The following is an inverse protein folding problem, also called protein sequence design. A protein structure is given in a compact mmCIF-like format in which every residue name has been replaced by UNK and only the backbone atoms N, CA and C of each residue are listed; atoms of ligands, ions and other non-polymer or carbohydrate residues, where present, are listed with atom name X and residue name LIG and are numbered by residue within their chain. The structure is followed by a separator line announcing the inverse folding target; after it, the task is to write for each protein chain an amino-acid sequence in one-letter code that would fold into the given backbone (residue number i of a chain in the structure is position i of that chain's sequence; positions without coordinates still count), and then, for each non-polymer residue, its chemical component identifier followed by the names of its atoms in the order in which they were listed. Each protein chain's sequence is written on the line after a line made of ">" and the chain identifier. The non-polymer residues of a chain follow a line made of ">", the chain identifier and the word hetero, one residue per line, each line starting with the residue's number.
data_IF_463472381693
#
_entry.id   IF_463472381693
#
_cell.length_a   1.000
_cell.length_b   1.000
_cell.length_c   1.000
_cell.angle_alpha   90.00
_cell.angle_beta   90.00
_cell.angle_gamma   90.00
#
_symmetry.space_group_name_H-M   'P 1'
#
loop_
_entity.id
_entity.type
_entity.pdbx_description
1 polymer ?
#
# COMPACT_ATOMS: atom_id res chain seq x y z
N UNK A 1 3.67 -41.37 -3.63
CA UNK A 1 4.94 -40.32 -4.46
C UNK A 1 5.10 -39.31 -3.33
N UNK A 2 6.67 -39.03 -2.64
CA UNK A 2 6.61 -38.10 -1.56
C UNK A 2 6.84 -36.72 -2.05
N UNK A 3 5.76 -36.15 -2.39
CA UNK A 3 5.54 -34.84 -2.29
C UNK A 3 6.63 -34.07 -1.88
N UNK A 4 7.59 -33.70 -1.87
CA UNK A 4 8.40 -33.10 -1.58
C UNK A 4 8.29 -31.38 -1.52
N UNK A 5 7.15 -30.83 -0.25
CA UNK A 5 7.20 -29.38 0.01
C UNK A 5 8.42 -28.77 -0.12
N UNK A 6 8.45 -27.98 -1.19
CA UNK A 6 9.33 -26.83 -1.36
C UNK A 6 9.61 -26.18 0.33
N UNK A 7 10.34 -26.03 1.37
CA UNK A 7 10.29 -25.20 2.18
C UNK A 7 10.81 -23.70 2.01
N UNK A 8 10.38 -22.39 2.68
CA UNK A 8 11.02 -21.03 2.42
C UNK A 8 12.49 -21.68 3.05
N UNK A 9 13.81 -21.32 1.91
CA UNK A 9 15.27 -21.16 2.00
C UNK A 9 15.80 -19.57 2.10
N UNK A 10 16.83 -19.75 2.68
CA UNK A 10 17.33 -18.45 2.99
C UNK A 10 18.94 -18.01 2.29
N UNK A 11 19.48 -17.19 1.60
CA UNK A 11 20.47 -17.04 0.73
C UNK A 11 21.33 -15.99 1.80
N UNK A 12 22.63 -16.29 1.83
CA UNK A 12 23.60 -15.52 3.01
C UNK A 12 24.66 -15.07 1.98
N UNK A 13 25.24 -14.07 2.43
CA UNK A 13 26.75 -13.64 2.11
C UNK A 13 27.89 -14.14 2.61
N UNK A 14 28.69 -14.01 2.17
CA UNK A 14 29.78 -14.39 2.64
C UNK A 14 30.40 -14.48 4.17
N UNK A 15 29.77 -13.30 4.72
CA UNK A 15 29.98 -13.12 6.00
C UNK A 15 28.91 -13.74 6.62
N UNK A 16 27.74 -14.71 6.19
CA UNK A 16 26.78 -15.40 6.64
C UNK A 16 25.65 -14.04 7.38
N UNK A 17 25.55 -13.20 6.54
CA UNK A 17 24.18 -12.30 6.56
C UNK A 17 23.24 -12.68 5.23
N UNK A 18 22.29 -12.82 5.88
CA UNK A 18 21.08 -13.01 4.68
C UNK A 18 20.85 -12.37 4.08
N UNK A 19 20.74 -12.31 2.77
CA UNK A 19 20.74 -11.40 1.80
C UNK A 19 19.47 -11.77 0.58
N UNK A 20 19.16 -12.74 1.00
CA UNK A 20 17.78 -13.20 0.25
C UNK A 20 16.93 -14.67 0.84
N UNK A 21 15.48 -14.43 0.39
CA UNK A 21 14.64 -15.72 0.63
C UNK A 21 14.21 -16.25 -0.67
N UNK A 22 13.85 -17.47 -0.93
CA UNK A 22 13.85 -18.53 -1.86
C UNK A 22 12.40 -18.78 -0.90
N UNK A 23 10.62 -18.04 -1.72
CA UNK A 23 9.44 -18.64 -1.44
C UNK A 23 9.24 -19.91 -2.54
N UNK A 24 8.23 -20.63 -1.80
CA UNK A 24 7.51 -21.78 -2.33
C UNK A 24 6.12 -20.46 -3.22
N UNK A 25 6.03 -20.93 -4.03
CA UNK A 25 5.14 -20.45 -5.22
C UNK A 25 3.97 -19.49 -4.33
N UNK A 26 3.41 -20.69 -3.50
CA UNK A 26 1.97 -20.23 -2.68
C UNK A 26 2.05 -18.91 -1.75
N UNK A 27 3.49 -18.98 -1.08
CA UNK A 27 3.95 -17.87 -0.43
C UNK A 27 4.08 -16.70 -1.07
N UNK A 28 4.85 -16.82 -2.30
CA UNK A 28 5.26 -15.59 -3.03
C UNK A 28 4.52 -14.90 -3.38
N UNK A 29 2.80 -15.68 -3.94
CA UNK A 29 1.58 -15.01 -4.42
C UNK A 29 0.92 -14.36 -3.26
N UNK A 30 1.29 -14.19 -1.98
CA UNK A 30 1.11 -13.22 -0.97
C UNK A 30 1.44 -12.14 -0.92
N UNK A 31 3.24 -11.90 -0.52
CA UNK A 31 4.33 -11.01 -0.67
C UNK A 31 4.41 -10.01 -2.45
N UNK A 32 3.88 -11.11 -3.06
CA UNK A 32 4.16 -10.45 -4.49
C UNK A 32 3.53 -8.62 -5.06
N UNK A 33 2.30 -8.59 -4.11
CA UNK A 33 1.69 -7.66 -4.27
C UNK A 33 2.06 -6.13 -3.83
N UNK A 34 3.16 -6.97 -2.47
CA UNK A 34 3.32 -5.89 -1.64
C UNK A 34 4.77 -5.06 -2.26
N UNK A 35 5.73 -6.07 -2.87
CA UNK A 35 7.19 -5.90 -3.56
C UNK A 35 6.65 -5.71 -4.40
N UNK A 36 6.03 -5.49 -5.53
CA UNK A 36 5.58 -4.67 -6.97
C UNK A 36 5.49 -3.22 -6.30
N UNK A 37 4.22 -3.27 -5.30
CA UNK A 37 4.33 -1.49 -4.57
C UNK A 37 5.34 -0.97 -4.49
N UNK A 38 5.72 -1.71 -3.66
CA UNK A 38 7.37 -1.19 -3.19
C UNK A 38 8.38 -0.85 -4.07
N UNK A 39 8.45 -1.96 -5.25
CA UNK A 39 9.27 -1.11 -6.83
C UNK A 39 8.30 -0.13 -7.54
N UNK A 40 7.18 0.15 -7.55
CA UNK A 40 6.61 1.41 -8.17
C UNK A 40 6.86 2.59 -7.45
N UNK A 41 6.71 2.30 -6.03
CA UNK A 41 7.05 3.41 -4.85
C UNK A 41 8.67 4.25 -4.91
N UNK A 42 9.42 3.00 -5.45
CA UNK A 42 11.01 3.39 -6.17
C UNK A 42 11.11 3.96 -7.31
N UNK A 43 10.28 3.80 -8.48
CA UNK A 43 10.36 4.29 -9.62
C UNK A 43 9.28 5.61 -9.70
N UNK A 44 8.52 6.09 -8.61
CA UNK A 44 8.24 7.36 -8.44
C UNK A 44 8.61 8.30 -7.02
N UNK A 45 10.15 8.15 -7.16
CA UNK A 45 11.26 9.21 -6.85
C UNK A 45 11.27 10.04 -8.55
N UNK A 46 10.18 10.87 -8.27
CA UNK A 46 10.04 12.25 -8.39
C UNK A 46 10.88 12.71 -7.04
N UNK A 47 11.66 12.76 -7.04
CA UNK A 47 12.63 13.58 -5.86
C UNK A 47 11.84 14.40 -5.30
N UNK A 48 10.66 14.59 -4.78
CA UNK A 48 10.44 15.30 -3.44
C UNK A 48 10.71 14.92 -2.22
N UNK A 49 11.82 15.76 -1.33
CA UNK A 49 12.10 15.68 -0.49
C UNK A 49 11.12 15.65 0.58
N UNK A 50 11.08 15.48 1.52
CA UNK A 50 10.23 15.32 2.50
C UNK A 50 10.16 16.65 3.05
N UNK A 51 10.83 17.77 2.73
CA UNK A 51 11.04 19.17 2.95
C UNK A 51 9.79 19.37 1.42
N UNK A 52 9.96 19.19 0.66
CA UNK A 52 9.07 19.23 -0.55
C UNK A 52 8.04 19.16 -0.55
N UNK A 53 7.60 18.07 0.45
CA UNK A 53 6.35 17.46 0.52
C UNK A 53 5.51 18.56 1.41
N UNK A 54 6.46 18.75 2.27
CA UNK A 54 5.85 19.52 3.25
C UNK A 54 5.56 21.07 2.81
N UNK A 55 6.13 21.65 1.90
CA UNK A 55 6.19 22.81 1.02
C UNK A 55 4.78 22.84 0.11
N UNK A 56 4.55 21.68 -0.43
CA UNK A 56 3.67 22.07 -1.18
C UNK A 56 2.10 21.33 -0.69
N UNK A 57 2.19 20.79 0.56
CA UNK A 57 1.02 20.78 1.40
C UNK A 57 0.86 22.25 2.19
N UNK A 58 1.64 22.90 2.28
CA UNK A 58 1.60 24.43 2.59
C UNK A 58 0.90 25.29 1.59
N UNK A 59 1.70 25.12 0.55
CA UNK A 59 0.66 25.51 -0.75
C UNK A 59 -0.76 25.26 -0.72
N UNK A 60 -0.62 24.04 -0.76
CA UNK A 60 -2.07 23.49 -0.87
C UNK A 60 -3.05 24.07 -0.15
N UNK A 61 -2.82 24.06 1.11
CA UNK A 61 -3.87 24.48 2.08
C UNK A 61 -4.24 26.06 1.62
N UNK A 62 -3.31 26.88 1.19
CA UNK A 62 -3.53 28.74 0.30
C UNK A 62 -4.06 28.15 -1.16
N UNK A 63 -4.52 27.32 -1.62
CA UNK A 63 -4.73 27.53 -3.04
C UNK A 63 -5.94 27.44 -3.26
N UNK A 64 -6.48 28.37 -3.85
CA UNK A 64 -8.31 28.04 -3.69
C UNK A 64 -8.61 27.15 -4.53
N UNK A 65 -8.26 26.64 -5.40
CA UNK A 65 -8.62 25.72 -6.87
C UNK A 65 -8.33 24.27 -6.05
N UNK A 66 -7.52 23.85 -5.30
CA UNK A 66 -6.91 22.94 -4.56
C UNK A 66 -8.39 22.24 -3.16
N UNK A 67 -9.15 23.63 -2.88
CA UNK A 67 -9.63 23.79 -1.78
C UNK A 67 -11.24 23.65 -2.53
N UNK A 68 -11.45 23.93 -3.43
CA UNK A 68 -12.58 23.77 -4.42
C UNK A 68 -12.59 22.23 -4.55
N UNK A 69 -11.23 21.29 -5.38
CA UNK A 69 -11.86 20.48 -5.92
C UNK A 69 -11.88 19.51 -4.35
N UNK A 70 -10.76 19.65 -3.82
CA UNK A 70 -10.93 19.11 -2.32
C UNK A 70 -12.13 19.18 -1.63
N UNK A 71 -13.14 20.30 -1.87
CA UNK A 71 -14.60 19.80 -1.36
C UNK A 71 -15.49 19.04 -1.91
N UNK A 72 -15.14 19.43 -3.23
CA UNK A 72 -15.66 18.36 -4.49
C UNK A 72 -15.61 16.70 -3.86
N UNK A 73 -14.46 16.45 -4.21
CA UNK A 73 -14.36 15.03 -3.56
C UNK A 73 -15.00 14.85 -2.37
N UNK A 74 -14.43 15.56 -1.00
CA UNK A 74 -15.00 15.03 0.36
C UNK A 74 -17.18 15.08 0.01
N UNK A 75 -17.56 15.88 -0.82
CA UNK A 75 -19.21 16.08 -1.09
C UNK A 75 -19.75 14.66 -1.77
N UNK A 76 -18.49 14.25 -2.54
CA UNK A 76 -18.80 12.89 -3.32
C UNK A 76 -18.98 11.65 -1.89
N UNK A 77 -17.60 12.06 -1.59
CA UNK A 77 -17.49 10.89 -0.72
C UNK A 77 -18.56 10.64 0.68
N UNK A 78 -19.22 12.12 0.89
CA UNK A 78 -20.31 11.96 2.10
C UNK A 78 -21.95 11.14 1.44
N UNK A 79 -22.10 10.62 0.56
CA UNK A 79 -22.80 9.80 -0.31
C UNK A 79 -22.64 8.17 -0.29
N UNK A 80 -21.09 7.66 -0.26
CA UNK A 80 -20.18 6.76 0.05
C UNK A 80 -20.08 6.03 1.46
N UNK A 81 -20.21 6.86 2.43
CA UNK A 81 -19.70 6.57 3.32
C UNK A 81 -21.21 6.10 4.84
N UNK A 82 -22.29 6.45 4.02
CA UNK A 82 -24.08 5.82 4.83
C UNK A 82 -23.73 3.95 3.94
N UNK A 83 -22.94 3.86 3.13
CA UNK A 83 -23.35 2.55 2.44
C UNK A 83 -22.14 1.34 3.60
N UNK A 84 -20.81 2.25 4.45
CA UNK A 84 -20.02 1.07 4.88
C UNK A 84 -20.36 1.22 6.30
N UNK A 85 -21.17 1.75 7.15
CA UNK A 85 -21.01 1.77 8.84
C UNK A 85 -22.58 0.96 8.93
N UNK A 86 -23.36 0.61 8.27
CA UNK A 86 -24.26 -0.36 8.64
C UNK A 86 -23.95 -1.61 8.84
N UNK A 87 -23.78 -2.39 9.79
CA UNK A 87 -23.79 -3.80 9.88
C UNK A 87 -24.82 -4.35 9.20
N UNK A 88 -24.74 -5.20 8.54
CA UNK A 88 -26.06 -6.19 8.63
C UNK A 88 -25.75 -7.08 9.47
N UNK A 89 -26.70 -6.82 10.41
CA UNK A 89 -26.97 -7.59 11.75
C UNK A 89 -27.95 -7.84 11.29
N UNK A 90 -28.62 -8.96 10.30
CA UNK A 90 -29.57 -9.77 9.83
C UNK A 90 -29.41 -10.47 11.61
N UNK A 91 -30.46 -10.73 12.08
CA UNK A 91 -30.24 -11.26 13.13
C UNK A 91 -31.82 -11.12 14.09
N UNK A 92 -33.61 -11.54 13.81
CA UNK A 92 -34.32 -11.72 14.18
C UNK A 92 -34.10 -11.53 16.17
N UNK A 93 -35.85 -10.96 15.98
CA UNK A 93 -36.94 -11.31 16.80
C UNK A 93 -37.82 -11.19 16.23
#
# INVERSE_FOLDING_TARGET
>A
MNQTTLSKQFITDNQGRQIGVILPMNDYLLVEPILRQQEQSKHDTSLETEEEKLRLMEQAASDPLFLADLREVMNDFKHVDAEWWEPHFGGKQ
#
